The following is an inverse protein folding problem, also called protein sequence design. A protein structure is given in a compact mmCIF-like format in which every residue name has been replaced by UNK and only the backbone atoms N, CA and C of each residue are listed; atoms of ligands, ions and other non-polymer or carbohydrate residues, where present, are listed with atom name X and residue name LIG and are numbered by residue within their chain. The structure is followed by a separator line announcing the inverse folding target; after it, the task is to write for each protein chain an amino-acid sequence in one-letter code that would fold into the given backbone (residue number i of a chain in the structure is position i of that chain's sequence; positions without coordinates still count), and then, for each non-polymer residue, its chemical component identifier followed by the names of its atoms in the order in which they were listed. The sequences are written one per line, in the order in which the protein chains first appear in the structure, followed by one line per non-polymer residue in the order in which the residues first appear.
data_IF_616885137040
#
_entry.id   IF_616885137040
#
_cell.length_a   1.000
_cell.length_b   1.000
_cell.length_c   1.000
_cell.angle_alpha   90.00
_cell.angle_beta   90.00
_cell.angle_gamma   90.00
#
_symmetry.space_group_name_H-M   'P 1'
#
loop_
_entity.id
_entity.type
_entity.pdbx_description
1 polymer ?
#
# COMPACT_ATOMS: atom_id res chain seq x y z
N UNK A 1 5.72 -23.96 39.91
CA UNK A 1 4.73 -22.57 39.63
C UNK A 1 3.44 -22.51 39.60
N UNK A 2 3.20 -23.45 38.24
CA UNK A 2 1.89 -24.10 37.97
C UNK A 2 1.04 -24.63 39.49
N UNK A 3 1.15 -25.20 39.82
CA UNK A 3 0.42 -25.81 41.48
C UNK A 3 0.22 -24.81 42.02
N UNK A 4 0.56 -23.34 42.02
CA UNK A 4 0.68 -22.28 43.05
C UNK A 4 -0.33 -21.54 42.39
N UNK A 5 -0.53 -21.37 41.33
CA UNK A 5 -1.50 -20.45 40.12
C UNK A 5 -2.93 -20.93 40.28
N UNK A 6 -2.81 -22.21 39.92
CA UNK A 6 -4.13 -23.38 40.03
C UNK A 6 -4.57 -23.20 41.78
N UNK A 7 -3.78 -23.34 42.96
CA UNK A 7 -4.15 -22.85 43.83
C UNK A 7 -5.02 -21.48 44.16
N UNK A 8 -4.16 -20.43 43.45
CA UNK A 8 -5.03 -19.01 43.73
C UNK A 8 -6.12 -18.82 43.20
N UNK A 9 -6.22 -19.37 41.63
CA UNK A 9 -7.39 -19.40 40.68
C UNK A 9 -8.30 -20.03 41.53
N UNK A 10 -7.98 -21.12 42.18
CA UNK A 10 -9.19 -21.73 42.73
C UNK A 10 -9.85 -21.12 43.67
N UNK A 11 -8.94 -20.51 44.95
CA UNK A 11 -9.15 -19.93 45.73
C UNK A 11 -10.23 -18.27 45.37
N UNK A 12 -9.22 -17.80 44.45
CA UNK A 12 -10.24 -16.74 43.92
C UNK A 12 -11.73 -16.76 43.33
N UNK A 13 -11.61 -17.77 42.91
CA UNK A 13 -13.18 -18.40 42.41
C UNK A 13 -14.46 -18.59 43.56
N UNK A 14 -13.30 -19.55 44.08
CA UNK A 14 -14.49 -19.70 45.29
C UNK A 14 -14.83 -18.43 46.22
N UNK A 15 -14.03 -17.97 46.18
CA UNK A 15 -13.79 -16.21 47.01
C UNK A 15 -15.08 -15.35 46.12
N UNK A 16 -14.85 -15.27 45.01
CA UNK A 16 -15.65 -14.48 44.13
C UNK A 16 -16.85 -15.19 43.91
N UNK A 17 -17.19 -16.63 44.31
CA UNK A 17 -18.76 -17.02 43.63
C UNK A 17 -19.60 -17.25 45.33
N UNK A 18 -18.83 -16.76 46.78
CA UNK A 18 -19.76 -16.74 48.21
C UNK A 18 -19.85 -15.51 48.07
N UNK A 19 -19.31 -13.90 47.88
CA UNK A 19 -19.01 -13.02 48.26
C UNK A 19 -19.98 -11.73 47.38
N UNK A 20 -20.92 -11.88 47.52
CA UNK A 20 -21.78 -11.11 46.86
C UNK A 20 -21.27 -9.57 46.66
N UNK A 21 -20.80 -8.56 48.15
CA UNK A 21 -20.04 -7.76 47.60
C UNK A 21 -18.63 -7.39 47.00
N UNK A 22 -18.15 -8.77 46.77
CA UNK A 22 -17.17 -8.46 46.27
C UNK A 22 -17.09 -8.56 44.55
N UNK A 23 -18.34 -9.41 44.53
CA UNK A 23 -18.84 -9.16 42.85
C UNK A 23 -19.23 -7.55 42.03
N UNK A 24 -19.87 -7.28 43.73
CA UNK A 24 -20.63 -5.69 43.29
C UNK A 24 -19.75 -4.82 43.19
N UNK A 25 -18.51 -4.77 43.99
CA UNK A 25 -17.36 -3.85 44.15
C UNK A 25 -16.58 -4.65 42.68
N UNK A 26 -16.42 -5.27 42.32
CA UNK A 26 -15.57 -6.18 41.02
C UNK A 26 -16.33 -5.09 39.54
N UNK A 27 -17.68 -5.45 39.65
CA UNK A 27 -18.51 -4.88 38.93
C UNK A 27 -18.62 -3.22 39.04
N UNK A 28 -19.05 -2.52 40.07
CA UNK A 28 -18.59 -1.29 40.40
C UNK A 28 -16.93 -0.72 39.79
N UNK A 29 -15.71 -1.18 39.46
CA UNK A 29 -15.12 -1.33 39.44
C UNK A 29 -14.96 -1.18 37.84
N UNK A 30 -15.20 -2.38 37.22
CA UNK A 30 -15.40 -2.89 35.78
C UNK A 30 -16.21 -1.66 35.27
N UNK A 31 -17.19 -1.41 35.90
CA UNK A 31 -18.69 -0.14 34.92
C UNK A 31 -17.60 1.10 35.28
N UNK A 32 -17.07 1.71 36.12
CA UNK A 32 -16.00 2.58 36.56
C UNK A 32 -14.83 2.87 35.78
N UNK A 33 -13.98 1.55 35.30
CA UNK A 33 -13.08 1.79 34.42
C UNK A 33 -13.75 2.21 32.72
N UNK A 34 -14.88 1.23 32.33
CA UNK A 34 -15.50 1.45 31.85
C UNK A 34 -16.27 2.98 31.09
N UNK A 35 -16.49 3.37 32.46
CA UNK A 35 -16.89 4.97 32.77
C UNK A 35 -16.14 5.74 32.10
N UNK A 36 -15.14 5.58 32.97
CA UNK A 36 -13.90 6.89 32.98
C UNK A 36 -12.82 6.59 31.61
N UNK A 37 -13.20 4.99 31.04
CA UNK A 37 -12.74 5.16 29.47
C UNK A 37 -13.59 6.01 28.09
N UNK A 38 -14.80 5.63 28.68
CA UNK A 38 -15.84 6.34 27.75
C UNK A 38 -16.39 7.81 27.63
N UNK A 39 -15.37 8.55 28.99
CA UNK A 39 -15.66 10.01 29.23
C UNK A 39 -14.12 10.26 29.04
N UNK A 40 -12.79 9.51 29.10
CA UNK A 40 -12.10 9.71 28.05
C UNK A 40 -11.52 9.64 26.70
N UNK A 41 -13.42 9.27 26.09
CA UNK A 41 -14.15 9.38 24.82
C UNK A 41 -14.11 10.69 24.17
N UNK A 42 -14.93 11.17 25.53
CA UNK A 42 -15.78 12.35 25.41
C UNK A 42 -14.90 13.06 24.96
N UNK A 43 -14.44 14.12 23.70
CA UNK A 43 -13.59 14.88 24.24
C UNK A 43 -12.81 15.03 22.91
N UNK A 44 -12.18 13.58 22.44
CA UNK A 44 -10.90 13.08 21.34
C UNK A 44 -11.78 13.72 19.96
N UNK A 45 -11.24 14.20 18.91
CA UNK A 45 -11.91 14.46 17.76
C UNK A 45 -11.05 13.47 16.84
N UNK A 46 -11.76 13.20 15.79
CA UNK A 46 -11.24 12.39 14.47
C UNK A 46 -10.37 13.19 14.13
N UNK A 47 -9.32 12.78 13.39
CA UNK A 47 -8.32 13.51 12.75
C UNK A 47 -8.86 14.96 11.67
N UNK A 48 -10.00 13.99 11.06
CA UNK A 48 -10.37 15.49 10.28
C UNK A 48 -10.83 16.70 11.18
N UNK A 49 -11.77 16.36 12.02
CA UNK A 49 -12.26 17.48 13.26
C UNK A 49 -10.75 18.10 13.55
N UNK A 50 -9.96 17.39 13.89
CA UNK A 50 -8.67 17.85 14.64
C UNK A 50 -7.96 18.91 13.68
N UNK A 51 -7.33 18.83 12.18
CA UNK A 51 -6.57 19.22 11.54
C UNK A 51 -7.85 20.38 10.69
N UNK A 52 -8.90 20.49 11.20
CA UNK A 52 -10.81 21.01 10.34
C UNK A 52 -10.40 20.58 8.96
N UNK A 53 -10.59 19.91 8.57
CA UNK A 53 -10.86 19.34 7.26
C UNK A 53 -12.27 19.69 6.91
N UNK A 54 -12.07 20.98 6.13
CA UNK A 54 -13.74 20.77 5.64
C UNK A 54 -13.77 21.65 4.31
N UNK A 55 -14.61 21.37 3.79
CA UNK A 55 -14.68 21.29 1.59
C UNK A 55 -14.65 23.29 1.58
N UNK A 56 -13.80 24.01 1.08
CA UNK A 56 -13.57 25.16 0.70
C UNK A 56 -12.14 25.78 1.08
N UNK A 57 -12.03 25.38 2.77
CA UNK A 57 -11.48 26.36 3.14
C UNK A 57 -10.03 25.16 3.92
N UNK A 58 -9.41 24.60 3.04
CA UNK A 58 -8.20 24.18 3.51
C UNK A 58 -6.76 24.39 2.66
N UNK A 59 -5.86 24.53 3.47
CA UNK A 59 -4.74 24.89 2.96
C UNK A 59 -4.31 23.61 2.65
N UNK A 60 -4.12 22.66 3.33
CA UNK A 60 -3.33 21.51 2.54
C UNK A 60 -2.45 21.15 2.95
N UNK A 61 -1.34 19.83 3.20
CA UNK A 61 -0.31 19.91 3.89
C UNK A 61 0.76 20.54 2.86
N UNK A 62 1.60 21.08 4.23
CA UNK A 62 2.99 21.45 3.73
C UNK A 62 4.11 21.00 4.46
N UNK A 63 5.32 21.47 3.62
CA UNK A 63 6.55 20.72 4.06
C UNK A 63 7.64 21.58 4.01
N UNK A 64 7.24 22.84 4.81
CA UNK A 64 7.90 24.04 4.36
C UNK A 64 8.91 24.26 5.99
N UNK A 65 9.02 23.96 6.59
CA UNK A 65 9.04 23.52 8.18
C UNK A 65 10.33 22.60 8.19
N UNK A 66 11.55 22.41 9.00
CA UNK A 66 12.58 21.68 9.46
C UNK A 66 11.65 20.91 10.20
N UNK A 67 11.89 19.31 9.88
CA UNK A 67 11.26 17.95 10.83
C UNK A 67 9.63 18.25 11.08
N UNK A 68 8.78 19.28 10.59
CA UNK A 68 7.28 19.04 10.95
C UNK A 68 6.33 19.32 9.04
N UNK A 69 5.41 18.33 9.53
CA UNK A 69 4.75 18.62 8.65
C UNK A 69 3.31 19.27 8.69
N UNK A 70 2.73 20.49 8.30
CA UNK A 70 1.78 20.86 8.81
C UNK A 70 0.57 20.79 7.88
N UNK A 71 -0.89 20.21 8.41
CA UNK A 71 -1.54 20.06 7.61
C UNK A 71 -2.98 20.97 8.37
N UNK A 72 -3.58 22.16 7.40
CA UNK A 72 -3.86 23.35 7.67
C UNK A 72 -3.23 23.88 9.23
N UNK A 73 -2.21 24.40 8.92
CA UNK A 73 -1.53 25.03 9.84
C UNK A 73 -1.01 24.26 10.93
N UNK A 74 -1.88 23.30 11.31
CA UNK A 74 -1.51 22.17 13.25
C UNK A 74 -0.22 21.31 12.42
N UNK A 75 0.37 20.93 13.75
CA UNK A 75 2.20 19.83 13.44
C UNK A 75 0.78 18.58 13.09
N UNK A 76 1.57 17.79 12.02
CA UNK A 76 1.13 16.65 11.67
C UNK A 76 2.54 15.47 11.81
N UNK A 77 2.14 14.75 12.73
CA UNK A 77 3.20 13.44 12.48
C UNK A 77 2.14 12.13 11.96
N UNK A 78 2.98 11.94 10.56
CA UNK A 78 2.50 11.01 9.24
C UNK A 78 2.78 9.76 10.08
N UNK A 79 1.24 9.02 10.74
CA UNK A 79 1.96 7.72 10.89
C UNK A 79 0.71 6.63 9.90
N UNK A 80 1.28 6.41 9.03
CA UNK A 80 0.43 5.65 7.26
C UNK A 80 0.95 4.09 8.02
N UNK A 81 0.31 3.41 7.17
CA UNK A 81 0.51 1.72 6.44
C UNK A 81 0.28 1.71 5.29
N UNK A 82 0.68 1.29 4.11
CA UNK A 82 0.23 0.46 2.94
C UNK A 82 -1.09 -0.55 2.81
N UNK A 83 -1.48 -0.15 2.23
CA UNK A 83 -2.62 -1.28 1.98
C UNK A 83 -2.87 -0.83 0.36
N UNK A 84 -2.67 -2.18 -0.60
CA UNK A 84 -2.79 -2.28 -1.66
C UNK A 84 -4.39 -2.28 -2.00
N UNK A 85 -5.08 -1.88 -2.66
CA UNK A 85 -6.69 -1.64 -2.81
C UNK A 85 -6.84 -3.06 -4.30
N UNK A 86 -6.19 -3.19 -5.16
CA UNK A 86 -5.58 -4.57 -5.65
C UNK A 86 -5.32 -6.07 -5.34
N UNK A 87 -4.87 -5.46 -4.32
CA UNK A 87 -4.47 -7.11 -3.58
C UNK A 87 -5.30 -7.31 -2.72
N UNK A 88 -6.61 -6.80 -2.29
CA UNK A 88 -7.40 -6.89 -1.29
C UNK A 88 -8.63 -6.74 -1.77
N UNK A 89 -9.75 -8.14 -1.62
CA UNK A 89 -11.14 -8.34 -1.80
C UNK A 89 -11.90 -6.76 -1.76
N UNK A 90 -12.68 -6.16 -2.32
CA UNK A 90 -13.25 -4.84 -2.12
C UNK A 90 -14.19 -4.78 -0.72
N UNK A 91 -14.57 -6.47 -0.41
CA UNK A 91 -15.44 -6.61 1.10
C UNK A 91 -14.85 -6.27 2.18
N UNK A 92 -13.30 -6.85 1.73
CA UNK A 92 -12.61 -6.46 2.62
C UNK A 92 -11.88 -5.07 3.14
N UNK A 93 -12.08 -4.22 1.92
CA UNK A 93 -11.11 -2.62 2.45
C UNK A 93 -11.54 -2.10 3.26
N UNK A 94 -12.41 -2.11 3.84
CA UNK A 94 -13.04 -1.07 5.26
C UNK A 94 -12.62 -1.77 6.45
N UNK A 95 -12.47 -3.17 6.25
CA UNK A 95 -12.15 -3.57 7.40
C UNK A 95 -10.48 -3.93 7.60
N UNK A 96 -9.76 -3.31 6.85
CA UNK A 96 -8.44 -3.29 6.68
C UNK A 96 -8.00 -1.79 7.00
N UNK A 97 -8.72 -0.85 6.24
CA UNK A 97 -8.88 0.40 6.68
C UNK A 97 -8.95 0.59 8.15
N UNK A 98 -9.97 -0.48 8.85
CA UNK A 98 -10.22 0.45 10.49
C UNK A 98 -9.43 -0.38 11.02
N UNK A 99 -8.96 -1.48 10.89
CA UNK A 99 -7.56 -2.00 11.62
C UNK A 99 -6.36 -1.13 11.76
N UNK A 100 -6.03 -0.48 10.44
CA UNK A 100 -4.91 0.68 9.90
C UNK A 100 -5.18 1.34 11.03
N UNK A 101 -6.74 2.44 11.10
CA UNK A 101 -6.80 3.03 11.95
C UNK A 101 -6.80 2.90 13.35
N UNK A 102 -7.39 1.91 13.91
CA UNK A 102 -7.99 1.27 15.35
C UNK A 102 -6.30 1.42 15.88
N UNK A 103 -5.79 0.92 14.85
CA UNK A 103 -4.02 0.72 14.90
C UNK A 103 -3.42 2.24 15.89
N UNK A 104 -3.80 3.56 15.41
CA UNK A 104 -3.29 4.48 15.62
C UNK A 104 -3.14 5.43 14.56
N UNK A 105 -2.86 4.56 13.12
CA UNK A 105 -2.26 5.12 11.92
C UNK A 105 -3.53 6.35 11.81
N UNK A 106 -2.98 7.45 10.82
CA UNK A 106 -3.72 9.11 10.42
C UNK A 106 -3.63 8.82 9.22
N UNK A 107 -2.81 8.26 8.83
CA UNK A 107 -3.12 8.00 6.46
C UNK A 107 -3.17 6.56 6.57
N UNK A 108 -3.52 6.28 5.38
CA UNK A 108 -3.19 5.13 4.54
C UNK A 108 -2.27 5.70 2.95
N UNK A 109 -1.74 4.79 2.74
CA UNK A 109 -0.62 4.76 1.63
C UNK A 109 -1.14 3.60 0.29
N UNK A 110 -1.69 4.20 -0.88
CA UNK A 110 -1.78 3.08 -1.96
C UNK A 110 -1.17 3.30 -3.03
N UNK A 111 -0.69 2.24 -4.21
CA UNK A 111 -0.48 2.69 -5.57
C UNK A 111 -1.47 2.43 -6.20
N UNK A 112 -1.27 3.10 -7.26
CA UNK A 112 -2.43 2.40 -8.80
C UNK A 112 -1.88 1.63 -9.94
N UNK A 113 -1.42 0.56 -9.92
CA UNK A 113 -1.67 -0.27 -11.05
C UNK A 113 -1.97 0.17 -12.44
N UNK A 114 -0.94 0.68 -13.38
CA UNK A 114 -1.77 1.07 -14.59
C UNK A 114 -2.22 -0.02 -15.32
N UNK A 115 -1.40 -1.35 -15.39
CA UNK A 115 -1.67 -2.87 -16.57
C UNK A 115 -2.87 -3.15 -16.09
N UNK A 116 -3.28 -2.84 -14.40
CA UNK A 116 -4.76 -3.26 -14.75
C UNK A 116 -6.11 -2.43 -14.82
N UNK A 117 -5.54 -0.59 -14.67
CA UNK A 117 -6.18 0.41 -15.19
C UNK A 117 -6.14 0.70 -16.55
N UNK A 118 -5.70 0.18 -17.20
CA UNK A 118 -5.46 0.02 -18.81
C UNK A 118 -4.90 -1.34 -19.45
N UNK A 119 -6.12 -2.33 -18.62
CA UNK A 119 -5.84 -3.97 -19.51
C UNK A 119 -5.16 -4.18 -20.56
N UNK A 120 -6.35 -3.29 -21.56
CA UNK A 120 -6.14 -3.60 -23.08
C UNK A 120 -5.76 -1.96 -23.22
N UNK A 121 -4.47 -1.30 -24.77
CA UNK A 121 -4.64 -0.42 -24.76
C UNK A 121 -6.08 0.64 -25.24
N UNK A 122 -5.72 1.70 -24.87
CA UNK A 122 -7.07 2.60 -24.99
C UNK A 122 -8.29 2.27 -24.61
N UNK A 123 -8.59 1.43 -23.03
CA UNK A 123 -9.59 0.56 -22.84
C UNK A 123 -9.47 0.88 -21.16
N UNK A 124 -10.27 1.34 -20.26
CA UNK A 124 -9.90 2.19 -19.11
C UNK A 124 -10.17 1.13 -17.95
N UNK A 125 -10.55 0.51 -16.75
CA UNK A 125 -11.27 0.43 -15.91
C UNK A 125 -11.09 1.12 -14.48
N UNK A 126 -12.02 1.53 -13.97
CA UNK A 126 -12.08 1.84 -12.92
C UNK A 126 -13.38 1.41 -11.61
N UNK A 127 -13.41 0.28 -11.89
CA UNK A 127 -14.93 -0.50 -11.25
C UNK A 127 -15.33 -1.29 -11.71
N UNK A 128 -15.87 -0.91 -13.35
CA UNK A 128 -17.01 -1.33 -14.06
C UNK A 128 -16.72 -1.81 -15.13
N UNK A 129 -15.43 -2.48 -15.96
CA UNK A 129 -15.12 -2.67 -17.27
C UNK A 129 -15.62 -4.29 -17.54
N UNK A 130 -16.03 -4.41 -16.34
CA UNK A 130 -16.82 -6.37 -16.06
C UNK A 130 -15.85 -7.31 -16.43
N UNK A 131 -14.35 -7.07 -15.99
CA UNK A 131 -13.64 -8.11 -15.95
C UNK A 131 -13.49 -8.40 -14.59
N UNK A 132 -12.95 -9.72 -14.72
CA UNK A 132 -12.52 -10.35 -13.21
C UNK A 132 -12.06 -9.15 -11.69
N UNK A 133 -11.13 -8.87 -12.72
CA UNK A 133 -10.09 -7.83 -11.99
C UNK A 133 -10.93 -6.50 -11.64
N UNK A 134 -12.12 -6.20 -12.18
CA UNK A 134 -12.78 -4.87 -12.61
C UNK A 134 -13.56 -4.18 -10.85
N UNK A 135 -13.86 -4.98 -9.97
CA UNK A 135 -14.62 -4.73 -8.30
C UNK A 135 -13.79 -4.44 -7.93
N UNK A 136 -12.01 -4.86 -8.12
CA UNK A 136 -10.88 -3.93 -7.38
C UNK A 136 -10.23 -2.68 -8.03
N UNK A 137 -10.46 -2.38 -8.72
CA UNK A 137 -10.58 -1.26 -9.36
C UNK A 137 -11.10 0.20 -9.16
N UNK A 138 -12.31 -0.20 -8.41
CA UNK A 138 -12.61 0.89 -7.82
C UNK A 138 -11.86 2.01 -6.61
N UNK A 139 -10.72 2.63 -7.16
CA UNK A 139 -9.59 3.81 -6.97
C UNK A 139 -10.30 4.76 -5.83
N UNK A 140 -11.57 4.88 -6.59
CA UNK A 140 -12.59 6.38 -5.76
C UNK A 140 -13.04 5.62 -4.53
N UNK A 141 -13.87 4.81 -4.82
CA UNK A 141 -14.14 4.02 -3.73
C UNK A 141 -13.52 3.78 -2.65
N UNK A 142 -12.20 3.15 -2.97
CA UNK A 142 -11.02 2.81 -1.81
C UNK A 142 -11.07 4.29 -0.90
N UNK A 143 -10.47 5.38 -1.70
CA UNK A 143 -10.37 6.39 -1.28
C UNK A 143 -10.91 7.24 -0.30
N UNK A 144 -12.29 7.14 -0.67
CA UNK A 144 -13.83 7.52 -0.21
C UNK A 144 -13.61 6.97 0.95
N UNK A 145 -13.38 5.59 1.26
CA UNK A 145 -13.76 4.87 2.26
C UNK A 145 -12.96 4.93 3.18
N UNK A 146 -11.56 5.52 2.77
CA UNK A 146 -10.55 5.79 3.73
C UNK A 146 -10.97 7.24 4.62
N UNK A 147 -11.15 8.01 3.75
CA UNK A 147 -11.96 9.14 4.56
C UNK A 147 -12.96 9.10 5.38
N UNK A 148 -13.97 7.96 5.33
CA UNK A 148 -14.89 7.64 6.38
C UNK A 148 -14.52 6.68 7.11
N UNK A 149 -13.58 6.08 7.05
CA UNK A 149 -12.95 5.17 8.50
C UNK A 149 -11.54 6.59 9.22
N UNK A 150 -11.85 7.32 9.10
CA UNK A 150 -11.01 8.62 9.73
C UNK A 150 -9.69 8.80 9.51
N UNK A 151 -9.04 8.70 8.02
CA UNK A 151 -7.97 8.03 7.30
C UNK A 151 -7.47 9.47 6.62
N UNK A 152 -6.59 9.75 6.43
CA UNK A 152 -5.66 10.68 5.18
C UNK A 152 -5.22 9.86 4.53
N UNK A 153 -5.02 10.03 3.25
CA UNK A 153 -4.55 9.15 1.73
C UNK A 153 -2.93 9.89 1.40
N UNK A 154 -1.84 8.78 1.68
CA UNK A 154 -0.86 9.05 0.35
C UNK A 154 -1.23 8.40 -0.79
N UNK A 155 -0.71 9.15 -2.38
CA UNK A 155 -1.31 8.38 -3.31
C UNK A 155 -0.19 8.22 -4.04
N UNK A 156 0.37 7.06 -4.44
CA UNK A 156 1.51 6.59 -5.11
C UNK A 156 0.61 6.10 -6.62
N UNK A 157 0.73 7.39 -7.83
CA UNK A 157 -0.36 6.72 -9.02
C UNK A 157 0.55 6.07 -10.45
N UNK A 158 1.98 6.13 -9.60
CA UNK A 158 3.03 5.84 -10.52
C UNK A 158 3.91 6.66 -11.54
N UNK A 159 3.74 6.56 -12.87
CA UNK A 159 3.35 5.30 -13.44
C UNK A 159 4.03 3.87 -12.92
N UNK A 160 5.37 3.88 -12.87
CA UNK A 160 5.57 2.45 -12.64
C UNK A 160 5.31 2.77 -11.40
N UNK A 161 5.30 1.60 -10.42
CA UNK A 161 5.12 1.38 -8.87
C UNK A 161 5.92 -0.12 -8.33
N UNK A 162 6.93 -0.39 -9.21
CA UNK A 162 7.36 -1.67 -8.07
C UNK A 162 6.90 -2.34 -8.43
N UNK A 163 6.24 -2.67 -6.51
CA UNK A 163 5.34 -3.27 -5.45
C UNK A 163 5.61 -4.81 -5.81
N UNK A 164 6.64 -5.55 -6.41
CA UNK A 164 6.88 -7.05 -6.63
C UNK A 164 5.13 -7.14 -7.71
N UNK A 165 5.15 -6.66 -8.47
CA UNK A 165 3.61 -6.72 -9.19
C UNK A 165 3.95 -6.87 -10.90
N UNK A 166 3.77 -7.10 -11.72
CA UNK A 166 3.14 -7.44 -12.65
C UNK A 166 4.08 -6.40 -13.34
N UNK A 167 5.24 -6.49 -14.19
CA UNK A 167 5.84 -4.95 -15.18
C UNK A 167 6.15 -3.91 -14.40
N UNK A 168 5.87 -4.12 -13.07
CA UNK A 168 6.41 -3.01 -11.92
C UNK A 168 4.87 -2.28 -11.92
N UNK A 169 3.83 -2.77 -12.64
CA UNK A 169 2.70 -1.60 -12.54
C UNK A 169 2.32 -1.85 -13.90
N UNK A 170 3.26 -1.82 -15.05
CA UNK A 170 3.77 -0.75 -16.71
C UNK A 170 2.67 -1.83 -17.55
N UNK A 171 1.86 -1.58 -18.22
CA UNK A 171 0.88 -2.56 -19.67
C UNK A 171 2.26 -2.81 -19.95
N UNK A 172 2.10 -4.46 -20.76
CA UNK A 172 3.31 -4.69 -21.15
C UNK A 172 3.20 -4.70 -22.53
N UNK A 173 1.93 -4.19 -23.39
CA UNK A 173 1.92 -3.88 -24.82
C UNK A 173 2.87 -2.15 -24.94
N UNK A 174 3.34 -1.51 -23.79
CA UNK A 174 4.61 -1.19 -24.06
C UNK A 174 5.95 -1.62 -25.02
N UNK A 175 5.66 -2.82 -24.29
CA UNK A 175 6.80 -3.55 -25.06
C UNK A 175 6.69 -3.77 -26.38
N UNK A 176 5.49 -4.04 -26.94
CA UNK A 176 5.06 -4.47 -27.89
C UNK A 176 5.08 -2.91 -28.99
N UNK A 177 5.15 -2.05 -28.70
CA UNK A 177 5.39 -0.61 -29.27
C UNK A 177 6.72 -0.38 -28.99
N UNK A 178 7.41 -0.99 -28.73
CA UNK A 178 9.12 -1.05 -28.79
C UNK A 178 9.64 0.78 -27.53
N UNK A 179 8.67 0.74 -26.61
CA UNK A 179 8.71 2.09 -25.86
C UNK A 179 9.59 1.80 -25.05
N UNK A 180 10.36 2.70 -24.67
CA UNK A 180 11.56 2.82 -23.72
C UNK A 180 11.06 3.55 -22.51
N UNK A 181 10.36 2.56 -21.58
CA UNK A 181 9.95 2.86 -20.43
C UNK A 181 11.13 3.79 -19.12
N UNK A 182 10.03 4.33 -18.52
CA UNK A 182 10.99 5.35 -17.30
C UNK A 182 11.72 6.02 -18.04
N UNK A 183 11.84 6.41 -19.46
CA UNK A 183 12.63 7.49 -19.99
C UNK A 183 12.15 8.71 -20.62
N UNK A 184 12.30 9.43 -21.56
CA UNK A 184 11.80 10.91 -22.11
C UNK A 184 11.35 10.35 -23.43
N UNK A 185 11.44 9.11 -23.96
CA UNK A 185 10.55 8.55 -24.69
C UNK A 185 9.34 9.11 -25.02
N UNK A 186 9.14 9.83 -26.62
CA UNK A 186 7.94 9.89 -26.77
C UNK A 186 6.86 9.53 -26.73
N UNK A 187 6.97 7.91 -27.22
CA UNK A 187 5.95 7.22 -27.21
C UNK A 187 5.60 6.34 -25.81
N UNK A 188 6.66 6.48 -24.79
CA UNK A 188 6.01 6.27 -23.24
C UNK A 188 5.44 7.50 -22.49
N UNK A 189 5.84 8.54 -23.03
CA UNK A 189 5.24 9.68 -22.21
C UNK A 189 3.91 10.09 -22.78
N UNK A 190 3.65 9.79 -24.06
CA UNK A 190 2.44 9.73 -24.74
C UNK A 190 1.49 8.82 -24.03
N UNK A 191 1.97 8.10 -23.96
CA UNK A 191 1.17 7.26 -22.88
C UNK A 191 1.00 7.18 -21.57
N UNK A 192 1.85 7.28 -21.13
CA UNK A 192 2.15 8.23 -19.31
C UNK A 192 1.02 9.02 -19.39
N UNK A 193 0.69 10.34 -20.07
CA UNK A 193 -0.04 10.96 -20.31
C UNK A 193 -1.68 10.77 -20.69
N UNK A 194 -1.51 9.93 -21.19
CA UNK A 194 -3.14 9.19 -21.91
C UNK A 194 -3.64 8.50 -20.51
N UNK A 195 -2.98 7.94 -19.82
CA UNK A 195 -3.56 7.30 -18.42
C UNK A 195 -3.44 8.13 -17.81
N UNK A 196 -2.85 9.02 -17.05
CA UNK A 196 -2.72 10.13 -16.53
C UNK A 196 -3.82 11.19 -16.49
N UNK A 197 -4.53 11.38 -18.06
CA UNK A 197 -5.56 11.90 -18.37
C UNK A 197 -7.22 11.05 -18.14
N UNK A 198 -6.97 9.61 -17.96
CA UNK A 198 -8.22 9.24 -17.14
C UNK A 198 -7.87 9.02 -15.68
N UNK A 199 -6.84 8.97 -14.93
CA UNK A 199 -6.40 8.07 -13.35
C UNK A 199 -7.14 9.26 -12.89
N UNK A 200 -6.52 10.84 -13.29
CA UNK A 200 -6.31 11.92 -11.80
C UNK A 200 -7.57 12.81 -12.34
N UNK A 201 -7.79 13.19 -13.44
CA UNK A 201 -9.34 13.79 -13.11
C UNK A 201 -10.18 13.16 -11.74
N UNK A 202 -10.13 11.81 -11.84
CA UNK A 202 -11.25 10.90 -11.11
C UNK A 202 -10.70 10.68 -9.64
N UNK A 203 -9.51 11.03 -9.18
CA UNK A 203 -8.63 11.22 -7.76
C UNK A 203 -8.26 12.50 -7.64
N UNK A 204 -7.93 13.64 -8.44
CA UNK A 204 -8.11 14.82 -8.10
C UNK A 204 -8.64 15.57 -7.41
N UNK A 205 -10.21 15.45 -7.45
CA UNK A 205 -11.01 16.27 -6.71
C UNK A 205 -11.51 15.63 -5.21
N UNK A 206 -10.53 14.81 -5.00
CA UNK A 206 -10.17 13.77 -3.38
C UNK A 206 -8.57 14.31 -2.78
N UNK A 207 -8.33 15.27 -3.02
CA UNK A 207 -7.20 16.37 -2.59
C UNK A 207 -7.69 16.98 -0.92
N UNK A 208 -7.16 16.67 -0.29
CA UNK A 208 -7.20 17.75 0.79
C UNK A 208 -7.42 19.26 0.92
N UNK A 209 -7.28 19.56 -0.08
CA UNK A 209 -7.39 20.97 -0.25
C UNK A 209 -8.96 21.55 -0.34
N UNK A 210 -9.36 20.18 -1.30
CA UNK A 210 -11.27 20.35 -1.96
C UNK A 210 -11.66 19.99 -0.65
N UNK A 211 -11.04 19.19 0.55
CA UNK A 211 -11.76 18.49 1.62
C UNK A 211 -12.13 17.25 1.80
N UNK A 212 -11.09 16.20 0.52
CA UNK A 212 -10.80 14.90 0.13
C UNK A 212 -9.74 14.61 1.56
N UNK A 213 -9.49 13.40 0.73
CA UNK A 213 -8.41 12.72 1.91
C UNK A 213 -6.85 12.75 1.26
N UNK A 214 -6.63 13.06 0.09
CA UNK A 214 -5.61 13.10 -0.03
C UNK A 214 -4.29 14.38 0.00
N UNK A 215 -3.06 13.66 0.68
CA UNK A 215 -2.76 14.86 1.62
C UNK A 215 -1.26 15.06 0.51
N UNK A 216 -1.23 14.14 -0.03
CA UNK A 216 -0.08 14.08 -1.01
C UNK A 216 0.65 13.09 -2.27
N UNK A 217 0.96 13.29 -3.09
CA UNK A 217 0.94 12.47 -4.48
C UNK A 217 2.94 12.54 -4.53
N UNK A 218 3.04 10.90 -4.54
CA UNK A 218 4.33 10.54 -5.67
C UNK A 218 4.67 10.77 -6.97
N UNK A 219 5.77 11.06 -7.37
CA UNK A 219 5.82 11.05 -8.57
C UNK A 219 7.34 9.68 -8.89
N UNK A 220 6.83 9.20 -9.92
CA UNK A 220 7.60 7.99 -10.10
C UNK A 220 7.73 7.23 -8.59
N UNK A 221 8.73 5.89 -8.57
CA UNK A 221 9.30 5.01 -7.49
C UNK A 221 10.30 4.87 -7.68
N UNK A 222 11.42 5.17 -6.98
CA UNK A 222 12.80 4.99 -6.59
C UNK A 222 13.26 4.73 -7.51
N UNK A 223 13.03 5.93 -8.72
CA UNK A 223 14.01 6.45 -10.13
C UNK A 223 15.78 6.76 -9.93
N UNK A 224 15.83 6.73 -8.23
CA UNK A 224 17.22 6.91 -8.34
C UNK A 224 18.07 5.64 -8.40
N UNK A 225 17.31 4.67 -8.28
CA UNK A 225 18.23 3.12 -8.18
C UNK A 225 18.21 3.02 -9.70
N UNK A 226 17.87 3.47 -10.57
CA UNK A 226 17.96 3.12 -12.27
C UNK A 226 19.49 3.46 -12.43
N UNK A 227 19.78 2.71 -13.20
CA UNK A 227 20.99 2.56 -13.81
C UNK A 227 21.38 3.86 -14.64
N UNK A 228 20.51 4.26 -15.56
CA UNK A 228 21.16 5.67 -16.18
C UNK A 228 19.68 6.46 -16.44
N UNK A 229 19.18 7.00 -14.91
CA UNK A 229 17.83 8.48 -14.83
C UNK A 229 18.07 9.67 -15.31
N UNK A 230 17.01 9.74 -16.05
CA UNK A 230 16.73 11.25 -17.02
C UNK A 230 16.19 11.98 -16.21
N UNK A 231 16.80 13.09 -15.66
CA UNK A 231 15.75 14.30 -14.68
C UNK A 231 14.61 14.67 -15.59
N UNK A 232 15.39 15.11 -16.49
CA UNK A 232 13.97 15.35 -17.41
C UNK A 232 12.59 14.85 -17.44
N UNK A 233 12.53 13.45 -17.71
CA UNK A 233 11.76 12.87 -17.35
C UNK A 233 10.55 12.76 -15.69
N UNK A 234 11.69 13.06 -15.01
CA UNK A 234 10.68 13.06 -13.55
C UNK A 234 10.16 14.41 -13.83
N UNK A 235 10.76 15.91 -14.44
CA UNK A 235 10.66 16.47 -14.59
C UNK A 235 8.79 17.05 -15.57
N UNK A 236 9.48 16.03 -16.79
CA UNK A 236 8.04 15.96 -17.55
C UNK A 236 6.87 15.31 -16.68
N UNK A 237 7.34 14.56 -16.22
CA UNK A 237 6.10 13.12 -15.20
C UNK A 237 4.96 13.96 -14.12
N UNK A 238 6.19 15.26 -13.60
CA UNK A 238 5.37 15.99 -12.03
C UNK A 238 4.73 16.68 -13.28
N UNK A 239 4.95 17.45 -14.33
CA UNK A 239 4.25 18.51 -15.55
C UNK A 239 3.12 17.72 -15.63
N UNK A 240 3.04 16.56 -15.94
CA UNK A 240 2.18 15.53 -16.87
C UNK A 240 0.66 15.98 -15.35
N UNK A 241 1.24 15.70 -13.76
CA UNK A 241 0.40 15.33 -13.17
C UNK A 241 -0.29 16.66 -12.94
N UNK A 242 0.86 17.41 -12.82
CA UNK A 242 0.10 19.38 -12.28
C UNK A 242 -0.68 19.41 -13.60
N UNK A 243 -0.83 19.42 -14.90
CA UNK A 243 -1.62 19.97 -16.16
C UNK A 243 -3.16 19.00 -15.86
N UNK A 244 -2.97 17.76 -15.03
CA UNK A 244 -4.31 16.84 -14.68
C UNK A 244 -4.71 17.16 -13.66
N UNK A 245 -4.43 18.32 -12.81
CA UNK A 245 -5.01 18.97 -11.51
C UNK A 245 -4.25 18.34 -10.16
N UNK A 246 -3.41 18.06 -10.49
CA UNK A 246 -3.05 17.73 -9.28
C UNK A 246 -2.09 18.90 -8.44
N UNK A 247 -2.57 19.65 -6.91
CA UNK A 247 -2.14 21.00 -6.30
C UNK A 247 -1.56 20.33 -5.48
N UNK A 248 -1.56 19.23 -4.50
CA UNK A 248 -1.31 19.03 -3.03
C UNK A 248 0.31 18.85 -2.84
N UNK A 249 0.97 18.42 -2.10
CA UNK A 249 2.26 18.59 -1.78
C UNK A 249 2.60 16.87 -2.49
N UNK A 250 3.82 17.25 -3.79
CA UNK A 250 4.19 16.12 -4.09
C UNK A 250 6.17 15.93 -3.42
N UNK A 251 5.88 14.39 -4.11
CA UNK A 251 7.62 13.84 -2.88
C UNK A 251 7.63 12.73 -4.05
N UNK A 252 9.11 12.48 -3.78
CA UNK A 252 9.71 11.66 -4.18
C UNK A 252 10.29 10.61 -3.82
N UNK A 253 10.63 9.36 -3.27
CA UNK A 253 10.99 8.25 -2.59
C UNK A 253 12.12 7.00 -2.97
N UNK A 254 13.14 7.15 -2.25
CA UNK A 254 14.30 6.70 -2.49
C UNK A 254 15.17 5.94 -1.47
N UNK A 255 16.23 5.10 -1.40
CA UNK A 255 16.94 5.22 -0.23
C UNK A 255 17.88 6.18 -0.41
N UNK A 256 17.88 6.75 0.73
CA UNK A 256 19.02 7.82 0.75
C UNK A 256 20.59 7.69 0.60
N UNK A 257 20.79 8.80 -0.35
CA UNK A 257 22.77 8.26 -0.11
C UNK A 257 23.37 9.67 -0.55
N UNK A 258 24.36 10.04 0.65
CA UNK A 258 24.69 11.42 0.59
C UNK A 258 25.28 11.93 -0.86
N UNK A 259 25.41 11.15 -2.02
CA UNK A 259 25.83 12.28 -3.45
C UNK A 259 24.84 11.88 -4.44
N UNK A 260 23.81 10.79 -4.08
CA UNK A 260 22.71 10.52 -5.54
C UNK A 260 20.95 10.97 -5.00
N UNK A 261 21.38 12.23 -5.69
CA UNK A 261 19.58 12.76 -5.74
C UNK A 261 18.86 12.67 -7.20
N UNK A 262 19.43 11.59 -8.07
CA UNK A 262 18.74 11.66 -9.68
C UNK A 262 17.44 11.36 -9.53
N UNK A 263 16.78 10.46 -8.46
CA UNK A 263 14.90 10.47 -8.19
C UNK A 263 15.05 11.51 -7.47
N UNK A 264 15.43 12.57 -7.11
CA UNK A 264 14.62 13.74 -6.50
C UNK A 264 14.60 14.94 -7.58
N UNK A 265 13.84 15.55 -7.26
CA UNK A 265 13.58 17.19 -8.05
C UNK A 265 13.18 18.41 -6.54
N UNK A 266 14.24 18.53 -6.25
CA UNK A 266 14.61 19.62 -5.15
C UNK A 266 14.54 21.03 -6.09
N UNK A 267 14.63 20.94 -7.28
CA UNK A 267 14.42 22.59 -7.71
C UNK A 267 13.02 23.14 -8.20
N UNK A 268 12.26 21.88 -8.00
CA UNK A 268 10.48 22.08 -8.65
C UNK A 268 9.70 21.61 -6.75
N UNK A 269 10.54 21.79 -5.70
CA UNK A 269 10.07 21.82 -4.69
C UNK A 269 9.50 20.67 -4.25
N UNK A 270 9.53 19.12 -4.96
CA UNK A 270 9.17 18.04 -4.41
C UNK A 270 10.20 17.89 -3.01
N UNK A 271 9.33 17.23 -1.81
CA UNK A 271 9.59 16.48 -1.03
C UNK A 271 10.27 14.95 -1.10
N UNK A 272 11.59 15.22 -0.55
CA UNK A 272 12.49 13.40 -1.07
C UNK A 272 11.97 12.45 0.15
N UNK A 273 11.68 11.57 0.26
CA UNK A 273 11.30 10.55 1.57
C UNK A 273 12.00 9.40 1.58
N UNK A 274 12.65 8.20 2.47
CA UNK A 274 13.50 7.37 2.65
C UNK A 274 12.45 6.34 2.63
N UNK A 275 13.34 5.30 1.73
CA UNK A 275 13.18 4.17 1.93
C UNK A 275 13.84 3.20 2.36
N UNK A 276 13.56 2.23 3.60
CA UNK A 276 14.51 1.77 4.30
C UNK A 276 14.31 0.13 5.04
N UNK A 277 14.99 -1.06 5.74
CA UNK A 277 14.88 -1.65 6.23
C UNK A 277 15.37 -1.18 7.58
N UNK A 278 16.50 -1.15 7.63
CA UNK A 278 17.76 -1.04 8.61
C UNK A 278 18.13 0.52 8.86
N UNK A 279 19.07 0.22 9.83
CA UNK A 279 19.79 1.53 9.73
C UNK A 279 18.71 3.24 9.60
N UNK A 280 17.33 2.96 10.36
CA UNK A 280 17.11 4.59 10.12
C UNK A 280 17.43 5.55 10.39
N UNK A 281 18.76 5.77 11.72
CA UNK A 281 19.29 6.83 11.93
C UNK A 281 19.89 7.31 10.95
N UNK A 282 20.81 6.57 10.23
CA UNK A 282 21.82 6.40 9.38
C UNK A 282 21.36 7.38 8.28
N UNK A 283 19.89 7.00 7.37
CA UNK A 283 19.01 7.30 6.21
C UNK A 283 18.31 8.48 6.90
N UNK A 284 17.85 8.56 8.06
CA UNK A 284 17.06 9.85 8.01
C UNK A 284 18.06 11.01 8.50
N UNK A 285 19.20 10.55 8.80
CA UNK A 285 20.34 11.93 8.81
C UNK A 285 20.81 12.39 7.31
N UNK A 286 20.84 11.29 6.44
CA UNK A 286 21.27 11.77 5.25
C UNK A 286 20.70 12.40 4.61
N UNK A 287 18.78 12.14 5.01
CA UNK A 287 18.22 12.79 4.31
C UNK A 287 18.00 14.51 4.67
N UNK A 288 17.86 14.50 5.95
CA UNK A 288 18.13 15.72 6.92
C UNK A 288 19.55 16.51 6.14
N UNK A 289 19.96 16.17 5.56
CA UNK A 289 21.63 16.59 5.00
C UNK A 289 21.28 17.15 3.36
N UNK A 290 20.20 16.32 2.72
CA UNK A 290 19.94 16.31 0.96
C UNK A 290 18.96 17.68 1.35
N UNK A 291 17.92 17.93 2.44
CA UNK A 291 17.05 18.63 2.74
C UNK A 291 16.98 18.95 4.00
N UNK A 292 18.01 20.58 4.54
CA UNK A 292 18.22 20.58 5.80
C UNK A 292 17.01 21.16 6.29
N UNK A 293 15.93 22.24 5.60
CA UNK A 293 14.68 22.72 5.97
C UNK A 293 12.98 22.32 5.89
N UNK A 294 13.54 20.60 5.52
CA UNK A 294 11.94 19.67 5.16
C UNK A 294 11.76 18.93 5.98
N UNK A 295 10.47 18.19 6.09
CA UNK A 295 10.12 17.37 7.28
C UNK A 295 10.83 16.03 6.60
N UNK A 296 11.29 14.98 7.65
CA UNK A 296 11.77 13.54 7.17
C UNK A 296 10.72 12.51 7.43
N UNK A 297 10.39 11.79 6.34
CA UNK A 297 9.98 10.65 6.55
C UNK A 297 10.39 9.43 5.59
N UNK A 298 10.02 8.44 6.46
CA UNK A 298 10.47 7.16 5.98
C UNK A 298 8.78 6.61 5.13
N UNK A 299 8.97 6.55 3.94
CA UNK A 299 7.63 6.47 3.02
C UNK A 299 7.55 4.55 3.01
N UNK A 300 9.06 3.96 3.09
CA UNK A 300 8.77 2.78 2.97
C UNK A 300 10.12 2.69 4.02
N UNK A 301 9.06 2.22 5.56
CA UNK A 301 9.83 1.14 6.00
C UNK A 301 9.54 -0.10 6.35
N UNK A 302 10.16 -1.02 5.57
CA UNK A 302 9.89 -2.29 5.09
C UNK A 302 9.34 -3.23 6.12
N UNK A 303 8.13 -3.36 6.66
CA UNK A 303 8.03 -4.00 7.82
C UNK A 303 8.33 -5.92 8.14
N UNK A 304 8.87 -6.05 6.68
CA UNK A 304 8.71 -7.66 6.54
C UNK A 304 9.72 -7.64 4.62
N UNK A 305 9.53 -8.80 4.48
CA UNK A 305 9.76 -9.11 2.76
C UNK A 305 8.82 -9.60 2.13
N UNK A 306 8.86 -10.39 1.01
CA UNK A 306 8.52 -10.88 -0.05
C UNK A 306 8.96 -12.06 -0.19
N UNK A 307 8.41 -12.86 -1.16
CA UNK A 307 9.32 -14.13 -1.09
C UNK A 307 9.25 -14.83 -2.91
N UNK A 308 10.02 -15.48 -3.11
CA UNK A 308 10.10 -16.21 -4.70
C UNK A 308 9.99 -17.93 -4.62
N UNK A 309 9.28 -18.20 -5.74
CA UNK A 309 8.95 -19.74 -6.04
C UNK A 309 9.97 -19.94 -5.55
N UNK A 310 11.54 -20.11 -5.83
CA UNK A 310 12.62 -20.65 -6.00
C UNK A 310 13.77 -20.84 -4.78
N UNK A 311 13.14 -19.70 -3.34
CA UNK A 311 13.61 -20.15 -2.39
C UNK A 311 12.61 -20.65 -1.66
N UNK A 312 13.25 -21.53 -0.69
CA UNK A 312 12.22 -22.80 0.18
C UNK A 312 11.90 -21.94 1.52
N UNK A 313 12.66 -20.64 2.18
CA UNK A 313 12.05 -20.07 3.16
C UNK A 313 11.06 -18.65 3.01
N UNK A 314 10.46 -18.62 3.65
CA UNK A 314 9.49 -17.54 3.98
C UNK A 314 10.53 -16.10 4.74
N UNK A 315 10.61 -15.18 3.97
CA UNK A 315 11.49 -13.79 4.37
C UNK A 315 10.33 -13.50 5.91
N UNK A 316 11.47 -13.29 6.73
CA UNK A 316 10.44 -13.06 8.17
C UNK A 316 11.14 -11.88 8.88
N UNK A 317 10.65 -10.85 9.28
CA UNK A 317 11.29 -9.63 10.21
C UNK A 317 10.86 -9.78 11.81
N UNK A 318 11.99 -10.22 12.56
CA UNK A 318 11.48 -10.55 13.82
C UNK A 318 10.76 -9.08 14.55
N UNK A 319 9.81 -9.52 15.59
CA UNK A 319 9.00 -8.46 15.86
C UNK A 319 9.67 -7.24 16.77
N UNK A 320 10.46 -8.23 17.54
CA UNK A 320 11.63 -7.22 18.62
C UNK A 320 12.14 -6.20 17.60
N UNK A 321 12.67 -6.69 16.42
CA UNK A 321 13.82 -6.41 15.97
C UNK A 321 13.11 -4.88 14.74
N UNK A 322 12.30 -5.54 14.24
CA UNK A 322 11.06 -4.70 13.43
C UNK A 322 10.04 -3.60 14.96
N UNK A 323 10.47 -3.21 15.77
CA UNK A 323 9.52 -2.66 16.84
C UNK A 323 11.15 -1.77 17.13
N UNK A 324 12.24 -2.02 17.33
CA UNK A 324 13.36 -1.70 17.47
C UNK A 324 13.60 -0.31 16.14
N UNK A 325 13.40 -0.92 15.64
CA UNK A 325 13.69 -0.09 14.27
C UNK A 325 12.24 1.00 14.05
N UNK A 326 11.61 0.58 14.36
CA UNK A 326 10.26 1.94 14.44
C UNK A 326 10.78 2.80 15.15
N UNK A 327 10.83 1.82 16.85
CA UNK A 327 11.57 3.48 18.07
C UNK A 327 12.43 4.35 17.62
N UNK A 328 13.59 3.72 16.58
CA UNK A 328 14.63 4.56 15.61
C UNK A 328 14.04 5.97 15.30
N UNK A 329 13.37 5.13 14.24
CA UNK A 329 12.26 6.45 13.79
C UNK A 329 11.81 7.52 14.12
N UNK A 330 11.25 6.78 14.94
CA UNK A 330 10.09 7.92 16.07
C UNK A 330 10.64 8.63 16.96
N UNK A 331 12.11 8.19 17.13
CA UNK A 331 12.54 8.80 18.11
C UNK A 331 13.59 10.23 16.95
N UNK A 332 13.62 10.23 15.86
CA UNK A 332 14.11 10.77 15.31
C UNK A 332 12.88 12.11 14.53
N UNK A 333 12.24 12.50 15.46
CA UNK A 333 10.65 12.86 15.37
C UNK A 333 9.85 12.85 13.68
N UNK A 334 10.59 11.76 12.76
CA UNK A 334 9.87 11.49 11.56
C UNK A 334 8.51 10.97 11.75
N UNK A 335 7.92 11.25 10.08
CA UNK A 335 6.60 10.43 9.77
C UNK A 335 7.43 9.00 9.12
N UNK A 336 6.54 7.96 9.14
CA UNK A 336 6.55 6.77 8.84
C UNK A 336 5.07 6.26 8.10
N UNK A 337 5.91 5.38 6.77
CA UNK A 337 4.20 4.60 6.52
C UNK A 337 5.22 3.51 6.44
N UNK A 338 4.62 2.17 6.85
CA UNK A 338 4.63 1.14 6.73
C UNK A 338 4.43 0.17 5.85
N UNK A 339 5.61 0.10 5.15
CA UNK A 339 5.54 -1.05 3.84
C UNK A 339 5.84 -1.97 4.33
N UNK A 340 4.84 -3.33 3.97
CA UNK A 340 3.62 -3.39 4.26
C UNK A 340 2.15 -3.39 5.54
N UNK A 341 1.47 -2.28 5.61
CA UNK A 341 0.61 -2.59 7.17
C UNK A 341 -0.04 -3.95 6.49
N UNK A 342 -0.68 -3.89 5.43
CA UNK A 342 -1.35 -5.71 4.90
C UNK A 342 -1.19 -5.39 3.46
N UNK A 343 -0.65 -6.44 2.89
CA UNK A 343 0.08 -6.95 1.59
C UNK A 343 -0.98 -7.22 1.29
N UNK A 344 -1.66 -8.46 1.46
CA UNK A 344 -3.12 -9.52 1.14
C UNK A 344 -2.54 -10.41 0.09
N UNK A 345 -3.14 -10.10 -0.85
CA UNK A 345 -2.25 -11.54 -2.60
C UNK A 345 -2.22 -11.13 -3.48
N UNK A 346 -1.69 -11.22 -4.16
CA UNK A 346 -1.51 -11.02 -5.94
C UNK A 346 -2.51 -12.42 -6.42
N UNK A 347 -2.96 -12.10 -7.07
CA UNK A 347 -4.48 -12.49 -7.43
C UNK A 347 -4.02 -12.71 -8.88
N UNK A 348 -4.37 -13.61 -9.71
CA UNK A 348 -4.06 -14.62 -10.97
C UNK A 348 -2.61 -14.05 -11.26
N UNK A 349 -2.46 -13.78 -12.54
CA UNK A 349 -1.09 -13.71 -13.31
C UNK A 349 -0.79 -12.36 -12.77
N UNK A 350 -0.71 -11.69 -11.83
CA UNK A 350 -0.23 -10.21 -11.42
C UNK A 350 1.35 -10.20 -10.94
N UNK A 351 1.76 -11.50 -10.24
CA UNK A 351 3.02 -11.72 -9.70
C UNK A 351 4.24 -10.85 -10.40
N UNK A 352 4.91 -10.29 -9.46
CA UNK A 352 6.49 -9.61 -10.66
C UNK A 352 7.59 -10.63 -10.19
N UNK A 353 8.57 -10.26 -10.38
CA UNK A 353 10.11 -10.53 -10.53
C UNK A 353 11.29 -10.24 -10.40
N UNK A 354 12.41 -10.96 -9.99
CA UNK A 354 13.56 -9.94 -9.76
C UNK A 354 14.56 -10.67 -10.10
N UNK A 355 15.40 -9.78 -10.55
CA UNK A 355 16.74 -10.55 -11.43
C UNK A 355 18.46 -9.89 -10.42
N UNK A 356 18.95 -10.69 -10.26
CA UNK A 356 20.42 -10.61 -9.42
C UNK A 356 21.36 -9.72 -10.57
N UNK A 357 21.64 -9.15 -11.44
CA UNK A 357 22.22 -8.48 -12.95
C UNK A 357 23.03 -9.51 -13.63
N UNK A 358 22.52 -10.97 -13.47
CA UNK A 358 22.94 -11.86 -14.06
C UNK A 358 22.28 -12.21 -15.23
N UNK A 359 22.26 -12.42 -16.32
CA UNK A 359 21.97 -13.10 -17.72
C UNK A 359 20.70 -14.44 -17.43
N UNK A 360 21.02 -15.36 -16.33
CA UNK A 360 20.28 -16.20 -16.02
C UNK A 360 19.61 -15.93 -14.97
N UNK A 361 19.28 -15.09 -13.85
CA UNK A 361 18.86 -14.99 -12.71
C UNK A 361 17.27 -14.32 -12.70
N UNK A 362 16.07 -15.16 -12.98
CA UNK A 362 14.75 -15.07 -12.62
C UNK A 362 13.94 -15.34 -11.78
N UNK A 363 13.63 -14.86 -11.18
CA UNK A 363 12.96 -15.25 -9.45
C UNK A 363 11.97 -14.72 -9.17
N UNK A 364 10.76 -15.47 -9.90
CA UNK A 364 8.84 -15.09 -9.55
C UNK A 364 8.50 -15.01 -8.40
N UNK A 365 8.06 -13.80 -7.77
CA UNK A 365 7.18 -13.94 -6.61
C UNK A 365 6.03 -14.52 -6.72
N UNK A 366 5.70 -15.44 -5.33
CA UNK A 366 4.92 -16.34 -4.97
C UNK A 366 3.48 -15.11 -5.22
N UNK A 367 2.37 -16.22 -4.77
CA UNK A 367 1.15 -15.26 -5.24
C UNK A 367 0.76 -14.67 -3.89
N UNK A 368 0.91 -15.36 -2.64
CA UNK A 368 0.86 -14.86 -1.41
C UNK A 368 1.59 -13.08 -1.28
N UNK A 369 1.25 -12.15 -0.93
CA UNK A 369 1.86 -11.65 -0.49
C UNK A 369 1.79 -10.65 0.93
N UNK A 370 1.59 -12.10 1.86
CA UNK A 370 1.73 -11.74 3.11
C UNK A 370 2.40 -10.92 3.89
N UNK A 371 4.12 -11.16 3.20
CA UNK A 371 5.20 -10.06 3.55
C UNK A 371 5.91 -10.22 5.03
N UNK A 372 5.15 -11.08 6.04
CA UNK A 372 5.31 -11.33 7.45
C UNK A 372 4.75 -9.42 7.52
N UNK A 373 3.94 -9.18 7.06
CA UNK A 373 3.10 -7.80 7.50
C UNK A 373 2.58 -7.63 8.70
N UNK A 374 2.57 -6.33 9.08
CA UNK A 374 1.65 -6.05 10.37
C UNK A 374 0.50 -7.03 10.52
N UNK A 375 -0.30 -6.86 9.51
CA UNK A 375 -1.28 -7.59 9.24
C UNK A 375 -1.26 -9.19 8.44
N UNK A 376 -1.67 -10.06 8.49
CA UNK A 376 -1.06 -11.05 7.61
C UNK A 376 -2.36 -10.84 6.41
N UNK A 377 -2.10 -12.09 5.25
CA UNK A 377 -2.97 -12.05 4.14
C UNK A 377 -3.91 -12.10 4.07
N UNK A 378 -4.51 -13.01 5.18
CA UNK A 378 -5.71 -13.30 5.43
C UNK A 378 -6.53 -11.73 6.51
N UNK A 379 -5.63 -11.27 6.20
CA UNK A 379 -6.18 -9.58 7.20
C UNK A 379 -6.43 -10.19 9.00
N UNK A 380 -5.43 -10.97 9.26
CA UNK A 380 -4.92 -11.55 10.61
C UNK A 380 -4.64 -10.88 11.39
N UNK A 381 -4.51 -10.28 12.64
CA UNK A 381 -3.37 -9.41 14.08
C UNK A 381 -2.66 -10.14 14.11
N UNK A 382 -1.18 -9.37 14.22
CA UNK A 382 0.40 -10.28 14.87
C UNK A 382 0.58 -9.44 15.77
N UNK A 383 1.54 -10.43 16.45
CA UNK A 383 2.38 -9.65 17.41
C UNK A 383 2.66 -8.06 16.97
N UNK A 384 3.13 -8.11 15.57
CA UNK A 384 3.33 -6.56 15.19
C UNK A 384 2.62 -5.70 15.08
N UNK A 385 1.61 -6.21 14.95
CA UNK A 385 0.14 -4.86 15.20
C UNK A 385 -0.21 -4.68 16.59
N UNK A 386 -0.42 -5.58 17.72
CA UNK A 386 0.16 -4.99 18.89
C UNK A 386 0.80 -4.04 19.62
N UNK A 387 2.40 -4.74 19.13
CA UNK A 387 3.47 -3.84 19.20
C UNK A 387 3.20 -2.33 18.90
N UNK A 388 2.65 -1.92 17.19
CA UNK A 388 2.83 -0.59 16.67
C UNK A 388 1.63 0.06 17.08
N UNK A 389 0.39 -0.62 17.51
CA UNK A 389 -0.46 -0.09 18.48
C UNK A 389 -0.26 0.24 19.51
N UNK A 390 0.28 0.11 20.29
CA UNK A 390 1.11 0.82 21.60
C UNK A 390 2.05 1.79 21.32
N UNK A 391 2.63 2.11 20.32
CA UNK A 391 3.35 3.08 20.61
C UNK A 391 2.72 4.13 19.57
N UNK A 392 1.90 3.69 18.16
CA UNK A 392 0.79 5.38 17.72
C UNK A 392 0.48 5.98 18.86
N UNK A 393 -0.76 5.04 19.35
CA UNK A 393 -1.72 5.38 20.20
C UNK A 393 -0.64 6.23 21.50
N UNK A 394 0.12 6.32 21.58
CA UNK A 394 0.72 7.27 22.48
C UNK A 394 1.21 8.54 22.28
N UNK A 395 2.11 8.44 20.28
CA UNK A 395 2.37 9.79 20.08
C UNK A 395 0.28 10.21 19.41
N UNK A 396 -0.48 9.76 18.75
CA UNK A 396 -1.45 10.06 18.84
C UNK A 396 -2.80 10.35 20.01
N UNK A 397 -2.00 10.18 20.98
CA UNK A 397 -3.66 9.85 22.15
C UNK A 397 -4.33 10.89 22.30
N UNK A 398 -3.96 12.32 21.98
CA UNK A 398 -5.01 13.50 21.53
C UNK A 398 -6.38 13.32 20.21
N UNK A 399 -5.96 12.14 19.71
CA UNK A 399 -7.18 11.72 18.60
C UNK A 399 -7.64 10.66 18.99
N UNK A 400 -9.05 10.41 18.36
CA UNK A 400 -10.02 9.26 18.40
C UNK A 400 -9.44 8.54 17.60
N UNK A 401 -9.53 7.15 18.33
CA UNK A 401 -8.91 5.37 18.09
C UNK A 401 -10.65 5.23 18.14
N UNK A 402 -10.66 4.58 16.86
CA UNK A 402 -11.97 3.47 16.80
C UNK A 402 -11.60 2.47 17.06
N UNK A 403 -12.57 1.66 17.76
CA UNK A 403 -12.15 0.10 17.88
C UNK A 403 -11.79 -0.61 16.87
N UNK A 404 -10.74 -1.64 16.87
CA UNK A 404 -10.26 -2.33 16.23
C UNK A 404 -12.16 -3.19 15.65
N UNK A 405 -11.77 -3.49 14.41
CA UNK A 405 -13.19 -4.28 13.55
C UNK A 405 -12.80 -5.75 14.33
N UNK A 406 -13.98 -6.51 14.28
CA UNK A 406 -13.83 -7.82 15.22
C UNK A 406 -13.15 -8.79 14.45
N UNK A 407 -12.61 -9.66 15.23
CA UNK A 407 -12.02 -10.74 14.90
C UNK A 407 -12.86 -11.74 13.89
N UNK A 408 -11.87 -11.97 12.71
CA UNK A 408 -12.39 -12.33 11.40
C UNK A 408 -13.73 -13.25 11.88
N UNK A 409 -14.13 -13.60 10.42
CA UNK A 409 -15.15 -14.42 10.02
C UNK A 409 -14.72 -16.04 10.25
N UNK A 410 -15.30 -16.92 10.96
CA UNK A 410 -15.02 -18.55 11.04
C UNK A 410 -14.45 -18.71 9.70
N UNK A 411 -12.76 -19.03 9.73
CA UNK A 411 -12.64 -20.28 8.34
C UNK A 411 -13.14 -21.43 8.21
N UNK A 412 -13.91 -21.30 7.01
CA UNK A 412 -14.37 -22.84 6.58
C UNK A 412 -13.48 -23.73 6.43
N UNK A 413 -13.13 -24.86 7.44
CA UNK A 413 -12.19 -25.88 7.70
C UNK A 413 -12.82 -26.85 6.37
N UNK A 414 -12.14 -26.99 4.91
CA UNK A 414 -12.54 -27.96 4.34
C UNK A 414 -13.73 -27.66 3.83
N UNK A 415 -13.68 -27.36 2.19
CA UNK A 415 -14.37 -28.56 1.16
C UNK A 415 -13.78 -29.74 0.56
N UNK A 416 -14.03 -30.83 1.46
CA UNK A 416 -13.75 -31.70 0.25
C UNK A 416 -14.81 -32.17 -0.98
N UNK A 417 -13.99 -31.24 -2.29
CA UNK A 417 -14.22 -31.35 -3.13
C UNK A 417 -13.42 -32.83 -4.02
N UNK A 418 -14.84 -33.40 -4.82
CA UNK A 418 -14.02 -34.85 -5.25
C UNK A 418 -14.05 -34.85 -6.71
N UNK A 419 -13.05 -34.07 -7.59
CA UNK A 419 -12.49 -34.23 -8.77
C UNK A 419 -13.08 -35.29 -9.27
N UNK A 420 -14.44 -34.70 -10.26
CA UNK A 420 -15.41 -35.44 -11.06
C UNK A 420 -14.86 -35.96 -12.41
N UNK A 421 -14.66 -34.62 -12.83
CA UNK A 421 -14.02 -35.06 -14.39
C UNK A 421 -12.94 -33.90 -14.29
N UNK A 422 -12.01 -34.32 -15.38
CA UNK A 422 -10.45 -34.26 -15.98
C UNK A 422 -10.71 -34.00 -17.56
N UNK A 423 -10.43 -32.57 -17.93
CA UNK A 423 -9.78 -32.62 -19.86
C UNK A 423 -8.25 -32.17 -20.03
N UNK A 424 -7.45 -33.52 -20.05
CA UNK A 424 -6.23 -32.76 -20.28
C UNK A 424 -5.52 -32.23 -21.34
N UNK A 425 -5.14 -31.17 -20.90
CA UNK A 425 -4.12 -30.10 -22.09
C UNK A 425 -3.85 -30.87 -23.26
N UNK A 426 -3.46 -32.08 -23.33
CA UNK A 426 -3.11 -33.02 -24.99
C UNK A 426 -4.81 -33.16 -26.04
N UNK A 427 -5.73 -33.30 -24.42
CA UNK A 427 -6.80 -33.95 -25.52
C UNK A 427 -7.71 -32.58 -26.00
N UNK A 428 -7.58 -31.29 -25.39
CA UNK A 428 -7.62 -30.15 -26.17
C UNK A 428 -7.40 -30.21 -27.23
N UNK A 429 -5.77 -29.73 -26.94
CA UNK A 429 -5.26 -29.70 -28.47
C UNK A 429 -5.75 -30.09 -29.41
N UNK A 430 -5.56 -31.66 -29.57
CA UNK A 430 -6.44 -32.64 -30.49
C UNK A 430 -7.62 -32.24 -30.91
N UNK A 431 -8.69 -31.68 -30.41
CA UNK A 431 -9.88 -31.32 -31.08
C UNK A 431 -9.42 -29.86 -31.11
N UNK A 432 -8.24 -29.27 -31.52
CA UNK A 432 -8.28 -27.69 -32.17
C UNK A 432 -8.56 -28.21 -33.83
N UNK A 433 -9.40 -27.27 -34.32
CA UNK A 433 -9.42 -27.28 -35.76
C UNK A 433 -7.56 -27.20 -36.43
N UNK A 434 -7.75 -28.87 -37.01
CA UNK A 434 -6.13 -29.16 -37.40
C UNK A 434 -6.10 -27.57 -38.73
N UNK A 435 -4.90 -26.63 -38.53
CA UNK A 435 -4.98 -25.33 -39.07
C UNK A 435 -5.39 -26.11 -40.80
N UNK A 436 -6.07 -25.40 -41.77
CA UNK A 436 -6.26 -25.98 -42.81
C UNK A 436 -4.47 -25.25 -43.58
N UNK A 437 -3.32 -26.23 -43.89
CA UNK A 437 -2.28 -25.60 -44.73
C UNK A 437 -1.01 -26.15 -43.69
N UNK A 438 0.27 -25.86 -44.29
CA UNK A 438 1.45 -26.47 -43.51
C UNK A 438 1.59 -25.75 -42.20
N UNK A 439 1.64 -25.98 -41.00
CA UNK A 439 2.49 -25.08 -39.83
C UNK A 439 3.53 -24.66 -40.22
N UNK A 440 3.56 -23.47 -40.42
CA UNK A 440 4.87 -22.29 -40.73
C UNK A 440 5.11 -22.01 -39.33
N UNK A 441 5.94 -22.89 -38.87
CA UNK A 441 7.07 -22.58 -37.59
C UNK A 441 7.90 -21.61 -38.19
N UNK A 442 6.93 -20.02 -38.63
CA UNK A 442 7.40 -18.58 -38.30
C UNK A 442 8.12 -18.05 -37.74
N UNK A 443 9.50 -17.93 -37.64
CA UNK A 443 10.61 -16.75 -36.55
C UNK A 443 9.75 -15.68 -36.43
N UNK A 444 8.59 -15.50 -36.77
CA UNK A 444 7.96 -13.67 -36.59
C UNK A 444 7.10 -14.31 -34.92
N UNK A 445 8.12 -13.88 -33.97
CA UNK A 445 6.93 -14.11 -32.55
C UNK A 445 5.69 -13.24 -32.44
N UNK A 446 4.53 -13.67 -32.31
CA UNK A 446 3.20 -13.04 -32.25
C UNK A 446 3.48 -12.41 -30.80
N UNK A 447 3.24 -11.00 -30.25
CA UNK A 447 3.68 -10.44 -29.13
C UNK A 447 2.39 -11.07 -28.35
N UNK A 448 2.21 -11.20 -26.99
CA UNK A 448 0.59 -12.09 -26.42
C UNK A 448 -0.56 -10.81 -27.06
N UNK A 449 -0.22 -10.04 -26.69
CA UNK A 449 -1.04 -8.78 -26.78
C UNK A 449 -1.38 -8.87 -28.35
N UNK A 450 -1.04 -9.15 -29.45
CA UNK A 450 -1.45 -9.27 -30.91
C UNK A 450 -2.08 -10.04 -31.31
N UNK A 451 -2.22 -11.56 -30.12
CA UNK A 451 -3.14 -12.36 -30.61
C UNK A 451 -4.53 -12.07 -30.90
N UNK A 452 -5.69 -12.73 -31.50
CA UNK A 452 -6.74 -12.81 -31.94
C UNK A 452 -7.69 -13.28 -30.64
N UNK A 453 -8.07 -12.73 -29.32
CA UNK A 453 -8.64 -13.29 -27.98
C UNK A 453 -10.36 -13.22 -28.74
N UNK A 454 -10.86 -12.41 -29.72
CA UNK A 454 -11.67 -11.82 -30.28
C UNK A 454 -12.31 -11.84 -31.48
N UNK A 455 -11.51 -12.36 -32.54
CA UNK A 455 -11.98 -11.76 -33.71
C UNK A 455 -11.07 -10.44 -34.04
N UNK A 456 -11.38 -9.32 -33.41
CA UNK A 456 -10.67 -8.38 -33.85
C UNK A 456 -9.18 -8.11 -32.48
N UNK A 457 -8.02 -8.01 -33.49
CA UNK A 457 -7.05 -8.21 -32.84
C UNK A 457 -6.43 -7.18 -32.06
N UNK A 458 -5.41 -7.28 -31.07
CA UNK A 458 -4.88 -6.35 -29.96
C UNK A 458 -5.12 -6.16 -28.54
N UNK A 459 -5.77 -7.16 -27.99
CA UNK A 459 -6.04 -7.48 -26.40
C UNK A 459 -5.54 -8.20 -25.59
N UNK A 460 -4.41 -7.85 -24.81
CA UNK A 460 -3.78 -8.49 -23.48
C UNK A 460 -5.12 -8.44 -22.02
N UNK A 461 -5.27 -9.33 -21.25
CA UNK A 461 -6.11 -10.04 -20.24
C UNK A 461 -5.54 -10.30 -19.02
N UNK A 462 -4.17 -10.01 -19.06
CA UNK A 462 -3.16 -10.19 -17.69
C UNK A 462 -2.33 -11.81 -18.49
N UNK A 463 -0.96 -11.45 -18.01
CA UNK A 463 0.35 -12.70 -18.55
C UNK A 463 1.36 -12.17 -18.92
#
# INVERSE_FOLDING_TARGET
MERYILKITHVVRHVLRRNAVLKICLGILVLTIIYLKMASLQGRKTVYQHYRIVEGQNEGLTASEPQVFRLNGQNLTITSGTIHYFRVHPHYWRDRLRKLRAMGAVAVETYAPWNLHEPYKDKYDFGNGGFEMSPFLDVVKFLKMAKEEDLLVIFRPGPYICAEWDFGGLPSYLLSDGAKVRTTDPAYLSRVEKYFSKLLPLVTPLQVIYGGPIIMFQVENEYGSLRDPEHKYMVELKHIMDSHGVKGLYFTSDSPEPSLDTGALPDLGVLQTANFKMDGPLQMRTLQQLQPDRPIMAMEFWTGWFDHWDKPQHETFHSLVYLEKLKEILAFPASVNLYVFHGGTTFGFLNGANNDDTEDSYHPDISSYDYDAIVTEAGDYTVKYTATLELFREIHSHLYHPPPPPIGLPRILALSLQLTQELPWPQIVSQLPTPKGELKNRKDFIFMEDLPVDGEGRHQSFG
#
